data_IF_921311078784
#
_entry.id   IF_921311078784
#
_cell.length_a   1.000
_cell.length_b   1.000
_cell.length_c   1.000
_cell.angle_alpha   90.00
_cell.angle_beta   90.00
_cell.angle_gamma   90.00
#
_symmetry.space_group_name_H-M   'P 1'
#
loop_
_entity.id
_entity.type
_entity.pdbx_description
1 polymer ?
#
# COMPACT_ATOMS: atom_id res chain seq x y z
N UNK A 1 21.10 -31.01 -5.82
CA UNK A 1 19.36 -31.07 -5.57
C UNK A 1 19.47 -30.79 -4.18
N UNK A 2 18.90 -29.38 -4.23
CA UNK A 2 17.53 -28.36 -2.96
C UNK A 2 17.64 -27.57 -3.46
N UNK A 3 16.86 -26.83 -4.02
CA UNK A 3 16.83 -25.34 -4.27
C UNK A 3 15.52 -24.85 -3.26
N UNK A 4 16.29 -25.11 -1.76
CA UNK A 4 15.26 -24.49 -0.86
C UNK A 4 14.92 -23.35 -1.05
N UNK A 5 13.81 -22.71 -2.25
CA UNK A 5 13.21 -21.35 -2.11
C UNK A 5 12.19 -21.42 -1.18
N UNK A 6 12.76 -21.25 -0.39
CA UNK A 6 11.50 -21.53 0.91
C UNK A 6 11.42 -19.56 0.59
N UNK A 7 9.94 -19.65 -0.11
CA UNK A 7 8.95 -18.32 -0.11
C UNK A 7 8.44 -17.73 1.09
N UNK A 8 8.95 -16.94 2.05
CA UNK A 8 8.20 -16.73 2.95
C UNK A 8 7.25 -15.95 2.72
N UNK A 9 6.38 -16.76 2.99
CA UNK A 9 4.63 -15.88 2.99
C UNK A 9 4.70 -14.70 3.99
N UNK A 10 5.76 -14.01 3.88
CA UNK A 10 5.80 -12.76 4.76
C UNK A 10 4.65 -12.00 4.53
N UNK A 11 3.46 -11.54 5.27
CA UNK A 11 2.13 -10.79 4.81
C UNK A 11 2.58 -9.14 4.82
N UNK A 12 2.12 -8.50 3.91
CA UNK A 12 2.90 -7.13 3.90
C UNK A 12 2.58 -6.13 4.93
N UNK A 13 3.08 -5.52 5.32
CA UNK A 13 3.09 -4.67 7.03
C UNK A 13 1.96 -3.42 6.38
N UNK A 14 1.66 -2.85 7.49
CA UNK A 14 1.13 -1.36 7.37
C UNK A 14 1.84 -0.51 7.10
N UNK A 15 2.36 0.47 6.68
CA UNK A 15 2.54 1.85 6.62
C UNK A 15 3.05 2.36 7.94
N UNK A 16 1.49 2.16 8.65
CA UNK A 16 1.52 3.00 9.68
C UNK A 16 3.25 3.26 10.45
N UNK A 17 3.35 4.75 10.74
CA UNK A 17 4.69 4.60 11.82
C UNK A 17 4.63 3.56 12.92
N UNK A 18 4.98 2.55 13.44
CA UNK A 18 5.21 1.64 14.36
C UNK A 18 3.89 0.64 14.48
N UNK A 19 3.24 0.69 13.16
CA UNK A 19 2.06 -0.68 13.72
C UNK A 19 2.94 -1.82 12.72
N UNK A 20 2.27 -2.78 13.38
CA UNK A 20 2.83 -4.53 12.40
C UNK A 20 1.92 -5.09 12.08
N UNK A 21 0.52 -4.32 12.06
CA UNK A 21 -0.50 -5.17 11.52
C UNK A 21 -0.27 -5.67 10.26
N UNK A 22 -0.98 -6.53 9.37
CA UNK A 22 -1.11 -7.36 7.72
C UNK A 22 -2.20 -6.41 7.71
N UNK A 23 -1.32 -6.06 6.47
CA UNK A 23 -1.76 -4.80 5.43
C UNK A 23 -3.24 -5.33 4.72
N UNK A 24 -4.35 -4.99 4.59
CA UNK A 24 -5.54 -5.42 3.72
C UNK A 24 -6.01 -4.38 2.54
N UNK A 25 -5.22 -2.90 2.28
CA UNK A 25 -5.45 -2.33 1.68
C UNK A 25 -4.47 -1.60 1.40
N UNK A 26 -4.28 -1.18 -0.08
CA UNK A 26 -3.29 0.21 -0.83
C UNK A 26 -4.03 0.80 -0.91
N UNK A 27 -3.40 2.34 -0.75
CA UNK A 27 -3.54 3.74 -0.84
C UNK A 27 -3.24 4.23 -1.96
N UNK A 28 -3.31 4.03 -3.01
CA UNK A 28 -2.21 5.24 -4.03
C UNK A 28 -2.52 6.30 -4.20
N UNK A 29 -0.85 7.23 -4.01
CA UNK A 29 -1.22 8.78 -3.79
C UNK A 29 -0.60 9.15 -4.56
N UNK A 30 -0.29 10.25 -4.78
CA UNK A 30 0.79 11.13 -5.54
C UNK A 30 1.13 12.83 -5.23
N UNK A 31 2.17 13.07 -4.79
CA UNK A 31 2.41 14.12 -4.42
C UNK A 31 2.86 15.03 -5.75
N UNK A 32 2.05 15.77 -6.33
CA UNK A 32 2.46 16.56 -7.52
C UNK A 32 3.53 17.79 -7.51
N UNK A 33 3.70 17.99 -5.99
CA UNK A 33 5.10 19.11 -6.32
C UNK A 33 6.42 18.09 -6.46
N UNK A 34 6.48 17.13 -5.89
CA UNK A 34 7.68 16.37 -6.12
C UNK A 34 7.54 15.14 -7.37
N UNK A 35 6.68 14.72 -7.96
CA UNK A 35 6.33 13.60 -8.92
C UNK A 35 5.96 14.14 -9.55
N UNK A 36 6.07 13.59 -10.79
CA UNK A 36 5.28 13.33 -12.37
C UNK A 36 3.69 12.91 -12.18
N UNK A 37 2.59 13.37 -12.74
CA UNK A 37 0.95 12.97 -12.73
C UNK A 37 0.97 11.50 -13.03
N UNK A 38 1.61 10.47 -13.50
CA UNK A 38 1.85 9.27 -13.94
C UNK A 38 2.64 8.80 -12.65
N UNK A 39 3.58 9.58 -12.24
CA UNK A 39 4.22 8.58 -10.96
C UNK A 39 3.38 8.58 -9.70
N UNK A 40 2.48 7.82 -9.63
CA UNK A 40 1.77 7.12 -8.17
C UNK A 40 2.97 6.32 -7.46
N UNK A 41 2.52 6.22 -6.02
CA UNK A 41 3.43 5.65 -4.86
C UNK A 41 1.98 4.82 -4.44
N UNK A 42 2.31 3.67 -3.32
CA UNK A 42 1.45 3.01 -2.70
C UNK A 42 2.37 2.88 -1.51
N UNK A 43 0.93 3.15 -0.10
CA UNK A 43 1.09 2.88 1.26
C UNK A 43 0.23 1.96 1.35
N UNK A 44 0.37 0.97 2.60
CA UNK A 44 -0.11 -0.35 2.89
C UNK A 44 -0.99 -0.07 4.00
N UNK A 45 -1.90 -0.53 4.21
CA UNK A 45 -2.92 -0.26 4.77
C UNK A 45 -3.44 -1.33 6.10
N UNK A 46 -3.18 -1.85 7.51
CA UNK A 46 -4.59 -2.45 7.94
C UNK A 46 -6.13 -1.74 8.22
N UNK A 47 -7.06 -2.46 8.69
CA UNK A 47 -7.80 -2.00 8.88
C UNK A 47 -8.45 -0.66 9.98
N UNK A 48 -7.75 -0.50 10.48
CA UNK A 48 -7.30 -0.01 11.66
C UNK A 48 -6.71 1.48 10.89
N UNK A 49 -5.83 1.63 10.10
CA UNK A 49 -5.07 2.25 9.80
C UNK A 49 -5.40 3.18 8.86
N UNK A 50 -6.72 2.28 7.97
CA UNK A 50 -6.73 2.97 6.41
C UNK A 50 -7.27 4.21 6.52
N UNK A 51 -8.10 4.40 7.01
CA UNK A 51 -9.28 5.90 7.22
C UNK A 51 -8.20 6.83 7.93
N UNK A 52 -7.02 6.51 8.94
CA UNK A 52 -6.40 7.53 9.37
C UNK A 52 -4.86 8.06 7.93
N UNK A 53 -4.85 7.02 7.39
CA UNK A 53 -3.72 7.33 6.33
C UNK A 53 -4.55 7.57 5.13
N UNK A 54 -5.72 7.83 4.39
CA UNK A 54 -6.47 8.42 3.77
C UNK A 54 -6.64 9.70 3.74
N UNK A 55 -7.35 9.57 5.26
CA UNK A 55 -7.31 11.00 5.34
C UNK A 55 -6.19 12.24 5.74
N UNK A 56 -5.00 12.06 5.96
CA UNK A 56 -3.84 12.47 5.63
C UNK A 56 -3.53 12.94 4.71
N UNK A 57 -3.49 11.67 3.25
CA UNK A 57 -3.27 11.85 2.35
C UNK A 57 -4.17 12.91 1.26
N UNK A 58 -5.56 12.44 1.95
CA UNK A 58 -6.84 13.28 1.10
C UNK A 58 -6.99 14.90 1.71
N UNK A 59 -5.90 15.39 3.06
CA UNK A 59 -6.51 16.52 3.42
C UNK A 59 -5.28 17.33 2.31
N UNK A 60 -4.37 16.70 1.76
CA UNK A 60 -3.01 17.01 1.02
C UNK A 60 -3.17 17.27 0.07
N UNK A 61 -4.61 16.63 -0.77
CA UNK A 61 -5.13 16.23 -1.99
C UNK A 61 -4.32 15.34 -3.30
N UNK A 62 -3.06 13.92 -2.15
CA UNK A 62 -2.28 13.56 -2.76
C UNK A 62 -2.92 11.82 -3.11
N UNK A 63 -3.98 11.89 -2.27
CA UNK A 63 -4.80 10.35 -2.58
C UNK A 63 -5.46 10.46 -3.30
N UNK A 64 -5.11 9.39 -4.54
CA UNK A 64 -5.76 9.10 -5.82
C UNK A 64 -6.89 7.88 -5.82
N UNK A 65 -6.31 6.92 -5.07
CA UNK A 65 -7.32 5.65 -5.26
C UNK A 65 -6.93 4.78 -3.85
N UNK A 66 -7.97 4.21 -3.52
CA UNK A 66 -7.75 3.01 -2.17
C UNK A 66 -8.48 2.05 -2.32
N UNK A 67 -7.91 0.55 -2.80
CA UNK A 67 -8.49 -0.33 -2.99
C UNK A 67 -7.89 -1.89 -1.90
N UNK A 68 -8.70 -3.05 -1.92
CA UNK A 68 -8.12 -3.47 -1.26
C UNK A 68 -6.64 -4.57 -1.52
N UNK A 69 -6.09 -4.88 -0.72
CA UNK A 69 -4.80 -5.41 -1.13
C UNK A 69 -4.56 -6.31 -2.14
N UNK A 70 -5.94 -7.81 -1.91
CA UNK A 70 -6.24 -9.05 -2.59
C UNK A 70 -6.62 -8.42 -4.43
N UNK A 71 -6.72 -7.30 -4.54
CA UNK A 71 -7.55 -6.96 -5.47
C UNK A 71 -6.10 -6.46 -6.43
N UNK A 72 -4.80 -5.43 -5.50
CA UNK A 72 -4.28 -5.15 -5.98
C UNK A 72 -3.34 -5.77 -6.64
N UNK A 73 -2.35 -7.07 -5.95
CA UNK A 73 -2.40 -8.57 -6.05
C UNK A 73 -2.16 -9.35 -7.13
N UNK A 74 -3.73 -9.15 -7.46
CA UNK A 74 -4.13 -9.71 -8.75
C UNK A 74 -3.55 -9.18 -9.96
N UNK A 75 -3.50 -7.31 -9.84
CA UNK A 75 -3.38 -6.56 -11.20
C UNK A 75 -1.40 -6.47 -11.52
N UNK A 76 -0.94 -7.33 -10.53
CA UNK A 76 0.31 -6.97 -10.38
C UNK A 76 0.88 -8.34 -10.90
N UNK A 77 0.30 -9.65 -11.05
CA UNK A 77 0.95 -10.16 -11.42
C UNK A 77 0.26 -10.95 -13.03
N UNK A 78 0.74 -10.67 -13.97
CA UNK A 78 0.39 -10.64 -15.30
C UNK A 78 0.65 -12.15 -16.10
#
# INVERSE_FOLDING_TARGET
MLDNDQVSEEKPICSAKGCRADAVWVLAWNNPKLHTPERRKTWLACEEHREHLSQFLGVRGFLKDVVPLAEWESEETP
#
